data_IF_391681637848
#
_entry.id   IF_391681637848
#
_cell.length_a   1.000
_cell.length_b   1.000
_cell.length_c   1.000
_cell.angle_alpha   90.00
_cell.angle_beta   90.00
_cell.angle_gamma   90.00
#
_symmetry.space_group_name_H-M   'P 1'
#
loop_
_entity.id
_entity.type
_entity.pdbx_description
1 polymer ?
#
# COMPACT_ATOMS: atom_id res chain seq x y z
N UNK A 1 6.29 -5.44 -29.97
CA UNK A 1 4.73 -4.86 -30.16
C UNK A 1 4.80 -4.24 -28.45
N UNK A 2 4.76 -3.38 -27.86
CA UNK A 2 4.27 -2.48 -26.08
C UNK A 2 2.69 -3.03 -26.16
N UNK A 3 2.29 -4.08 -25.82
CA UNK A 3 0.81 -4.02 -25.64
C UNK A 3 0.75 -2.48 -24.62
N UNK A 4 -0.46 -1.66 -25.48
CA UNK A 4 -1.48 -0.72 -24.95
C UNK A 4 -1.36 -0.31 -23.60
N UNK A 5 -0.69 0.45 -22.80
CA UNK A 5 -0.82 1.53 -21.50
C UNK A 5 -2.16 1.96 -21.73
N UNK A 6 -3.05 1.34 -22.22
CA UNK A 6 -4.66 2.08 -22.32
C UNK A 6 -5.13 1.56 -20.77
N UNK A 7 -5.22 2.97 -20.13
CA UNK A 7 -5.96 2.90 -18.69
C UNK A 7 -5.59 2.28 -17.65
N UNK A 8 -4.42 2.59 -17.61
CA UNK A 8 -3.49 2.76 -16.05
C UNK A 8 -4.09 4.04 -15.73
N UNK A 9 -4.56 3.44 -14.25
CA UNK A 9 -5.15 5.05 -13.05
C UNK A 9 -4.34 5.37 -11.84
N UNK A 10 -3.98 6.51 -11.78
CA UNK A 10 -3.39 6.76 -10.76
C UNK A 10 -3.96 6.90 -9.01
N UNK A 11 -3.25 6.61 -8.25
CA UNK A 11 -3.66 6.57 -7.05
C UNK A 11 -2.63 7.32 -6.08
N UNK A 12 -2.66 8.25 -5.47
CA UNK A 12 -1.71 8.65 -4.68
C UNK A 12 -2.19 9.37 -2.61
N UNK A 13 -1.75 8.64 -1.84
CA UNK A 13 -2.14 8.66 -0.67
C UNK A 13 -0.53 9.15 0.08
N UNK A 14 -1.17 9.86 1.18
CA UNK A 14 -0.31 10.19 2.28
C UNK A 14 -0.58 10.01 3.58
N UNK A 15 0.78 9.50 4.58
CA UNK A 15 0.13 9.72 5.99
C UNK A 15 1.77 10.08 6.33
N UNK A 16 1.64 10.58 8.14
CA UNK A 16 2.58 10.82 8.74
C UNK A 16 3.31 9.97 9.74
N UNK A 17 4.38 10.19 10.22
CA UNK A 17 4.70 9.31 11.60
C UNK A 17 5.49 10.29 12.39
N UNK A 18 5.26 10.23 13.84
CA UNK A 18 6.24 11.41 14.74
C UNK A 18 7.24 11.08 15.18
N UNK A 19 8.40 10.95 14.26
CA UNK A 19 9.63 10.61 14.43
C UNK A 19 10.52 11.04 13.28
N UNK A 20 11.76 11.77 13.55
CA UNK A 20 12.55 11.69 12.88
C UNK A 20 13.00 11.03 11.40
N UNK A 21 13.17 11.72 10.37
CA UNK A 21 13.50 11.20 9.24
C UNK A 21 14.40 10.09 9.11
N UNK A 22 15.48 10.61 10.06
CA UNK A 22 16.37 9.42 10.29
C UNK A 22 16.56 7.85 10.74
N UNK A 23 16.03 8.23 11.90
CA UNK A 23 15.41 7.09 12.27
C UNK A 23 14.58 6.10 11.63
N UNK A 24 13.49 6.68 10.76
CA UNK A 24 12.57 5.89 9.76
C UNK A 24 13.10 5.41 8.29
N UNK A 25 13.85 6.41 7.88
CA UNK A 25 15.03 5.83 7.06
C UNK A 25 16.23 4.66 6.79
N UNK A 26 16.83 4.69 8.55
CA UNK A 26 17.32 3.35 8.61
C UNK A 26 16.31 2.39 8.69
N UNK A 27 15.25 2.42 9.62
CA UNK A 27 14.66 1.15 9.65
C UNK A 27 13.71 0.95 7.92
N UNK A 28 13.72 1.62 7.12
CA UNK A 28 13.16 1.11 6.13
C UNK A 28 14.61 0.54 5.58
N UNK A 29 15.72 0.88 5.36
CA UNK A 29 16.72 0.04 4.91
C UNK A 29 17.18 -1.11 5.77
N UNK A 30 17.17 -1.10 6.70
CA UNK A 30 17.11 -2.19 7.62
C UNK A 30 16.15 -3.25 7.35
N UNK A 31 15.21 -3.20 7.57
CA UNK A 31 12.96 -4.06 7.56
C UNK A 31 12.41 -3.85 6.61
N UNK A 32 12.84 -2.83 5.40
CA UNK A 32 11.63 -2.38 4.80
C UNK A 32 10.98 -3.59 4.09
N UNK A 33 11.54 -5.10 3.67
CA UNK A 33 10.99 -5.80 3.08
C UNK A 33 10.27 -6.19 4.37
N UNK A 34 10.04 -6.66 5.24
CA UNK A 34 9.68 -7.54 6.28
C UNK A 34 8.55 -6.50 6.66
N UNK A 35 8.38 -5.09 6.77
CA UNK A 35 7.63 -3.93 7.40
C UNK A 35 6.75 -4.27 6.28
N UNK A 36 6.93 -4.36 5.06
CA UNK A 36 6.06 -4.28 3.77
C UNK A 36 5.28 -5.55 4.03
N UNK A 37 6.21 -6.33 3.84
CA UNK A 37 5.25 -8.00 4.04
C UNK A 37 3.94 -8.54 5.46
N UNK A 38 4.88 -7.95 6.85
CA UNK A 38 4.05 -7.58 7.96
C UNK A 38 2.66 -6.66 7.52
N UNK A 39 2.76 -5.75 7.02
CA UNK A 39 1.77 -4.79 6.35
C UNK A 39 0.82 -5.77 5.27
N UNK A 40 1.54 -6.00 4.17
CA UNK A 40 0.27 -6.97 3.23
C UNK A 40 -0.48 -7.98 4.15
N UNK A 41 0.48 -9.12 4.93
CA UNK A 41 -0.25 -10.18 5.59
C UNK A 41 -1.43 -9.67 6.10
N UNK A 42 -1.09 -8.52 6.93
CA UNK A 42 -2.84 -7.80 7.74
C UNK A 42 -3.73 -7.67 6.85
N UNK A 43 -3.33 -6.62 5.66
CA UNK A 43 -4.00 -6.68 4.90
C UNK A 43 -5.39 -7.62 3.74
N UNK A 44 -3.97 -8.49 3.75
CA UNK A 44 -4.79 -9.79 3.05
C UNK A 44 -5.58 -10.48 4.12
N UNK A 45 -5.13 -10.71 5.11
CA UNK A 45 -6.18 -11.44 6.66
C UNK A 45 -7.36 -10.76 6.45
N UNK A 46 -7.93 -8.91 6.39
CA UNK A 46 -8.88 -8.42 6.50
C UNK A 46 -9.50 -8.49 5.32
N UNK A 47 -9.09 -8.83 4.28
CA UNK A 47 -9.71 -8.70 2.52
C UNK A 47 -10.36 -9.86 2.89
N UNK A 48 -9.72 -11.15 3.26
CA UNK A 48 -10.41 -12.41 3.26
C UNK A 48 -11.62 -12.71 4.32
N UNK A 49 -11.39 -11.64 5.65
CA UNK A 49 -12.68 -11.98 6.48
C UNK A 49 -13.84 -11.03 5.81
N UNK A 50 -13.15 -9.86 5.03
CA UNK A 50 -14.51 -8.88 3.92
C UNK A 50 -15.20 -9.35 3.26
N UNK A 51 -14.41 -10.51 2.38
CA UNK A 51 -14.82 -11.45 1.64
C UNK A 51 -15.67 -12.55 1.64
N UNK A 52 -15.47 -13.18 3.36
CA UNK A 52 -16.02 -14.06 4.02
C UNK A 52 -17.09 -13.47 4.34
N UNK A 53 -17.61 -12.48 4.46
CA UNK A 53 -19.08 -11.33 5.38
C UNK A 53 -19.83 -11.42 3.83
N UNK A 54 -18.59 -10.67 2.69
CA UNK A 54 -19.76 -10.88 1.53
C UNK A 54 -20.02 -11.95 1.50
N UNK A 55 -19.74 -13.62 1.00
CA UNK A 55 -20.26 -14.37 1.05
C UNK A 55 -21.42 -15.25 1.37
N UNK A 56 -22.19 -14.50 2.62
CA UNK A 56 -22.92 -15.05 3.14
C UNK A 56 -24.44 -14.01 2.74
N UNK A 57 -24.00 -13.10 1.91
CA UNK A 57 -24.89 -11.62 1.34
C UNK A 57 -24.96 -12.02 -0.57
N UNK A 58 -24.33 -12.51 -0.92
CA UNK A 58 -24.15 -12.41 -2.49
C UNK A 58 -24.09 -13.89 -3.34
N UNK A 59 -24.72 -15.02 -2.05
CA UNK A 59 -24.25 -16.53 -2.86
C UNK A 59 -22.77 -16.69 -3.38
N UNK A 60 -22.43 -17.73 -3.70
CA UNK A 60 -21.26 -18.63 -3.95
C UNK A 60 -20.53 -18.08 -4.76
N UNK A 61 -19.50 -16.87 -4.54
CA UNK A 61 -18.63 -16.82 -5.62
C UNK A 61 -17.26 -16.97 -4.63
N UNK A 62 -16.31 -17.31 -5.02
CA UNK A 62 -15.14 -17.86 -4.24
C UNK A 62 -13.80 -16.72 -4.77
N UNK A 63 -13.96 -15.65 -4.03
CA UNK A 63 -12.69 -14.88 -4.22
C UNK A 63 -12.17 -15.14 -2.96
N UNK A 64 -11.06 -15.75 -3.22
CA UNK A 64 -9.80 -15.63 -1.74
C UNK A 64 -8.81 -15.07 -3.06
N UNK A 65 -8.47 -13.79 -2.60
CA UNK A 65 -7.22 -12.79 -2.81
C UNK A 65 -6.45 -12.85 -1.79
N UNK A 66 -5.57 -13.65 -2.68
CA UNK A 66 -3.89 -13.67 -1.55
C UNK A 66 -2.86 -12.29 -2.67
N UNK A 67 -3.14 -11.32 -2.39
CA UNK A 67 -1.64 -10.82 -2.83
C UNK A 67 -0.83 -10.80 -2.88
N UNK A 68 0.39 -11.00 -4.03
CA UNK A 68 2.12 -10.48 -3.06
C UNK A 68 2.24 -9.69 -3.72
N UNK A 69 3.37 -8.70 -2.62
CA UNK A 69 4.17 -7.88 -2.74
C UNK A 69 5.10 -8.14 -2.76
N UNK A 70 5.78 -7.29 -3.93
CA UNK A 70 7.02 -7.28 -4.17
C UNK A 70 8.16 -6.06 -3.92
N UNK A 71 9.03 -5.60 -3.14
CA UNK A 71 9.50 -4.73 -3.21
C UNK A 71 10.59 -5.27 -4.12
N UNK A 72 10.93 -3.68 -4.83
CA UNK A 72 12.15 -3.88 -6.03
C UNK A 72 13.54 -3.22 -5.76
N UNK A 73 13.34 -2.18 -4.79
CA UNK A 73 13.65 -1.62 -4.33
C UNK A 73 14.37 -0.56 -2.77
N UNK A 74 14.73 -0.01 -3.04
CA UNK A 74 15.13 0.84 -1.93
C UNK A 74 16.36 2.14 -1.95
N UNK A 75 16.04 3.25 -2.40
CA UNK A 75 16.71 4.61 -3.09
C UNK A 75 16.91 5.55 -2.24
N UNK A 76 18.18 6.13 -1.81
CA UNK A 76 18.08 7.06 -0.79
C UNK A 76 18.45 8.65 -2.33
N UNK A 77 17.70 9.57 -2.32
CA UNK A 77 17.59 10.85 -3.20
C UNK A 77 17.40 11.63 -2.60
N UNK A 78 18.09 12.91 -3.32
CA UNK A 78 17.79 14.34 -2.85
C UNK A 78 16.26 14.88 -3.64
N UNK A 79 16.00 15.60 -3.22
CA UNK A 79 14.59 16.01 -4.29
C UNK A 79 15.73 17.54 -4.68
N UNK A 80 14.72 17.95 -5.77
CA UNK A 80 14.73 19.22 -6.29
C UNK A 80 15.21 20.70 -5.96
N UNK A 81 15.00 20.56 -4.71
CA UNK A 81 15.28 21.76 -3.26
C UNK A 81 16.19 20.90 -2.29
N UNK A 82 17.04 19.95 -2.34
CA UNK A 82 18.06 20.06 -1.92
C UNK A 82 17.45 18.78 -0.74
N UNK A 83 16.28 18.41 -0.42
CA UNK A 83 16.17 17.87 0.47
C UNK A 83 16.30 16.10 0.96
N UNK A 84 16.56 15.85 1.43
CA UNK A 84 16.32 14.09 1.67
C UNK A 84 15.14 13.43 1.27
N UNK A 85 15.62 12.22 0.64
CA UNK A 85 14.03 11.37 0.48
C UNK A 85 14.87 9.91 0.35
N UNK A 86 13.85 8.68 1.34
CA UNK A 86 14.16 7.56 0.90
C UNK A 86 13.25 7.11 0.08
N UNK A 87 13.48 6.17 -1.00
CA UNK A 87 11.98 5.91 -1.93
C UNK A 87 12.23 4.68 -2.03
N UNK A 88 11.16 3.73 -2.22
CA UNK A 88 10.75 2.06 -1.67
C UNK A 88 10.16 1.90 -3.24
N UNK A 89 10.46 1.39 -4.12
CA UNK A 89 9.83 0.80 -5.38
C UNK A 89 9.12 -0.50 -4.89
N UNK A 90 7.79 -0.85 -5.61
CA UNK A 90 7.45 -2.28 -5.52
C UNK A 90 5.96 -2.33 -6.15
N UNK A 91 6.20 -3.81 -6.52
CA UNK A 91 4.62 -4.19 -6.97
C UNK A 91 3.91 -4.92 -6.11
N UNK A 92 2.72 -4.97 -6.73
CA UNK A 92 1.55 -5.74 -6.35
C UNK A 92 0.69 -6.84 -7.59
N UNK A 93 0.75 -8.12 -7.12
CA UNK A 93 -0.34 -8.37 -7.83
C UNK A 93 -0.68 -9.59 -7.05
N UNK A 94 -2.14 -9.90 -8.23
CA UNK A 94 -2.88 -11.19 -7.15
C UNK A 94 -2.17 -12.44 -7.10
N UNK A 95 -2.24 -13.26 -6.61
CA UNK A 95 -0.90 -14.79 -6.97
C UNK A 95 -2.05 -15.58 -7.62
N UNK A 96 -3.68 -15.70 -7.59
CA UNK A 96 -4.75 -16.08 -8.03
C UNK A 96 -5.54 -15.17 -8.88
N UNK A 97 -6.19 -15.66 -9.88
CA UNK A 97 -7.19 -14.98 -11.24
C UNK A 97 -6.17 -13.50 -11.61
N UNK A 98 -5.16 -13.37 -11.76
CA UNK A 98 -4.27 -12.31 -11.86
C UNK A 98 -5.39 -11.15 -12.82
N UNK A 99 -5.98 -11.88 -13.56
CA UNK A 99 -6.76 -10.86 -14.75
C UNK A 99 -7.85 -10.31 -14.24
N UNK A 100 -8.42 -10.77 -13.09
CA UNK A 100 -9.80 -10.35 -12.26
C UNK A 100 -9.25 -9.20 -11.03
N UNK A 101 -8.09 -9.02 -11.01
CA UNK A 101 -7.66 -8.02 -9.85
C UNK A 101 -6.31 -7.12 -10.33
N UNK A 102 -6.74 -6.12 -9.89
CA UNK A 102 -5.85 -5.12 -10.30
C UNK A 102 -4.04 -5.07 -10.16
N UNK A 103 -3.55 -4.81 -11.01
CA UNK A 103 -1.97 -4.99 -10.83
C UNK A 103 -1.72 -3.35 -10.59
N UNK A 104 -0.58 -3.19 -9.56
CA UNK A 104 0.08 -1.94 -9.11
C UNK A 104 1.46 -1.88 -9.01
N UNK A 105 2.18 -1.02 -9.79
CA UNK A 105 3.29 -0.58 -9.23
C UNK A 105 3.09 0.73 -8.48
N UNK A 106 4.10 0.84 -7.56
CA UNK A 106 4.01 1.70 -6.36
C UNK A 106 5.43 2.36 -5.99
N UNK A 107 5.17 3.59 -5.67
CA UNK A 107 6.47 3.64 -5.11
C UNK A 107 5.97 4.67 -3.56
N UNK A 108 6.59 4.22 -2.32
CA UNK A 108 6.71 5.19 -0.98
C UNK A 108 7.78 5.97 -1.21
N UNK A 109 7.66 7.32 -1.52
CA UNK A 109 8.62 8.24 -0.62
C UNK A 109 8.49 8.65 0.82
N UNK A 110 9.31 8.50 1.39
CA UNK A 110 9.77 9.09 3.29
C UNK A 110 10.47 10.40 3.13
N UNK A 111 10.72 11.34 3.99
CA UNK A 111 10.75 12.53 3.86
C UNK A 111 10.84 13.09 5.00
N UNK A 112 11.70 14.15 5.48
CA UNK A 112 11.34 15.19 6.52
C UNK A 112 10.12 16.21 6.84
N UNK A 113 9.28 16.13 7.45
CA UNK A 113 8.21 16.95 6.96
C UNK A 113 8.65 18.10 8.22
N UNK A 114 8.92 17.92 9.61
CA UNK A 114 9.54 18.58 10.50
C UNK A 114 10.95 18.00 11.18
N UNK A 115 11.56 18.54 12.20
CA UNK A 115 12.37 17.83 12.74
C UNK A 115 12.09 16.74 13.51
N UNK A 116 10.97 16.31 13.86
CA UNK A 116 10.50 15.27 15.06
C UNK A 116 9.32 14.45 13.91
N UNK A 117 8.96 14.87 12.59
CA UNK A 117 7.97 14.42 12.18
C UNK A 117 8.51 13.70 10.61
N UNK A 118 8.09 12.87 9.76
CA UNK A 118 8.25 12.07 8.72
C UNK A 118 7.08 11.87 7.71
N UNK A 119 7.17 12.23 6.81
CA UNK A 119 5.93 12.30 5.69
C UNK A 119 6.20 10.80 5.11
N UNK A 120 5.27 10.16 4.46
CA UNK A 120 4.82 8.76 3.85
C UNK A 120 3.95 8.90 3.09
N UNK A 121 4.62 9.30 1.15
CA UNK A 121 3.93 9.46 -0.05
C UNK A 121 3.55 8.80 -0.70
N UNK A 122 2.61 7.49 -0.73
CA UNK A 122 2.32 6.61 -1.41
C UNK A 122 2.02 7.06 -3.17
N UNK A 123 2.51 7.04 -3.66
CA UNK A 123 1.95 6.84 -5.47
C UNK A 123 2.20 5.65 -6.06
N UNK A 124 1.11 5.63 -6.84
CA UNK A 124 1.11 4.26 -7.27
C UNK A 124 -0.17 4.34 -8.70
N UNK A 125 0.23 3.31 -9.50
CA UNK A 125 -0.38 3.53 -10.97
C UNK A 125 -0.63 1.82 -11.43
N UNK A 126 -2.36 1.54 -11.17
CA UNK A 126 -3.01 0.06 -11.24
C UNK A 126 -3.49 0.62 -12.67
N UNK A 127 -3.45 -1.24 -13.12
CA UNK A 127 -4.08 -1.39 -13.95
C UNK A 127 -5.65 -1.95 -13.44
N UNK A 128 -6.92 -0.99 -13.67
CA UNK A 128 -8.04 -2.02 -13.44
C UNK A 128 -8.03 -3.24 -14.01
N UNK A 129 -8.86 -4.35 -13.37
CA UNK A 129 -8.93 -5.85 -14.00
C UNK A 129 -10.23 -5.97 -15.12
N UNK A 130 -9.30 -7.05 -16.28
CA UNK A 130 -9.42 -6.56 -17.49
C UNK A 130 -10.63 -7.95 -17.58
N UNK A 131 -12.21 -7.73 -17.83
CA UNK A 131 -13.14 -9.08 -18.26
C UNK A 131 -14.58 -8.40 -17.63
N UNK A 132 -15.53 -9.72 -17.51
CA UNK A 132 -16.83 -9.27 -16.65
C UNK A 132 -17.15 -8.79 -15.66
N UNK A 133 -15.77 -8.58 -14.95
CA UNK A 133 -16.36 -7.87 -13.83
C UNK A 133 -15.84 -6.62 -13.49
N UNK A 134 -14.96 -6.22 -14.89
CA UNK A 134 -14.28 -4.88 -14.88
C UNK A 134 -15.63 -3.84 -15.40
N UNK A 135 -16.32 -5.21 -16.38
CA UNK A 135 -17.74 -4.34 -17.13
C UNK A 135 -18.79 -4.10 -16.37
N UNK A 136 -18.95 -4.98 -14.76
CA UNK A 136 -19.95 -4.58 -13.82
C UNK A 136 -19.33 -3.84 -12.88
N UNK A 137 -18.26 -3.38 -12.51
CA UNK A 137 -17.90 -2.18 -11.28
C UNK A 137 -17.94 -1.12 -12.54
N UNK A 138 -18.64 0.16 -12.01
CA UNK A 138 -18.53 1.15 -12.42
C UNK A 138 -17.32 1.83 -12.44
N UNK A 139 -16.91 2.50 -13.48
CA UNK A 139 -15.06 2.75 -13.30
C UNK A 139 -15.10 3.88 -12.00
N UNK A 140 -15.72 4.43 -11.31
CA UNK A 140 -15.76 5.46 -10.43
C UNK A 140 -15.90 4.84 -8.66
N UNK A 141 -16.80 3.19 -8.95
CA UNK A 141 -16.48 2.57 -7.88
C UNK A 141 -15.58 1.63 -7.46
N UNK A 142 -15.14 1.38 -8.33
CA UNK A 142 -13.51 0.22 -8.94
C UNK A 142 -12.59 1.50 -8.35
N UNK A 143 -12.49 3.17 -9.11
CA UNK A 143 -11.48 3.95 -8.25
C UNK A 143 -11.51 4.12 -6.61
N UNK A 144 -12.73 4.27 -6.05
CA UNK A 144 -12.62 4.28 -4.69
C UNK A 144 -12.33 3.18 -3.92
N UNK A 145 -12.46 2.09 -4.57
CA UNK A 145 -11.76 0.61 -3.86
C UNK A 145 -10.71 0.55 -4.14
N UNK A 146 -9.29 1.03 -5.05
CA UNK A 146 -8.43 0.71 -5.49
C UNK A 146 -7.99 1.78 -4.35
N UNK A 147 -8.10 3.02 -4.02
CA UNK A 147 -7.58 4.51 -3.28
C UNK A 147 -7.99 3.90 -1.72
N UNK A 148 -8.86 3.33 -1.30
CA UNK A 148 -9.15 2.72 0.29
C UNK A 148 -8.28 1.59 0.22
N UNK A 149 -7.50 0.81 -0.76
CA UNK A 149 -7.14 -0.29 -0.50
C UNK A 149 -5.65 0.35 -0.26
N UNK A 150 -5.44 1.25 -1.16
CA UNK A 150 -3.95 1.91 -1.09
C UNK A 150 -3.59 2.47 0.18
N UNK A 151 -4.59 3.43 0.76
CA UNK A 151 -4.76 3.94 2.02
C UNK A 151 -4.76 3.21 3.31
N UNK A 152 -5.05 2.33 2.87
CA UNK A 152 -5.41 1.13 4.05
C UNK A 152 -3.80 0.13 4.32
N UNK A 153 -3.40 0.06 3.05
CA UNK A 153 -1.94 -0.46 2.62
C UNK A 153 -1.03 0.72 3.98
N UNK A 154 -1.20 1.92 3.53
CA UNK A 154 -0.11 3.16 3.79
C UNK A 154 -0.16 3.11 5.11
N UNK A 155 -1.65 3.29 6.17
CA UNK A 155 -1.48 2.88 7.61
C UNK A 155 -1.30 1.75 7.66
N UNK A 156 -1.05 0.50 7.48
CA UNK A 156 -0.91 -0.64 7.93
C UNK A 156 0.74 -0.61 7.74
N UNK A 157 1.23 -0.01 6.97
CA UNK A 157 2.72 0.25 6.74
C UNK A 157 3.12 1.03 8.07
N UNK A 158 2.50 2.73 8.09
CA UNK A 158 2.61 3.23 9.41
C UNK A 158 2.72 2.79 10.67
N UNK A 159 1.55 1.93 10.95
CA UNK A 159 1.37 1.12 11.89
C UNK A 159 2.66 0.00 12.35
N UNK A 160 3.22 -0.58 11.06
CA UNK A 160 4.30 -0.95 11.41
C UNK A 160 5.69 -0.66 11.73
N UNK A 161 5.64 0.68 11.28
CA UNK A 161 6.86 2.06 11.24
C UNK A 161 6.97 1.85 12.91
N UNK A 162 5.99 2.16 13.28
CA UNK A 162 5.74 3.02 14.65
C UNK A 162 5.82 1.59 15.49
N UNK A 163 5.18 0.59 15.86
CA UNK A 163 5.55 -0.85 16.21
C UNK A 163 7.25 -1.15 16.47
N UNK A 164 7.86 -1.19 15.44
CA UNK A 164 9.50 -1.65 15.49
C UNK A 164 10.28 -0.39 15.51
N UNK A 165 9.48 1.05 15.91
CA UNK A 165 10.08 1.70 16.79
C UNK A 165 9.87 2.07 18.14
N UNK A 166 9.14 1.22 18.71
CA UNK A 166 8.39 0.71 20.28
C UNK A 166 7.40 2.17 20.38
N UNK A 167 6.76 2.87 19.57
CA UNK A 167 6.04 3.52 19.51
C UNK A 167 4.21 3.41 19.72
N UNK A 168 3.94 1.91 19.34
CA UNK A 168 2.80 1.05 18.81
C UNK A 168 1.97 1.13 20.00
N UNK A 169 2.53 1.60 21.15
CA UNK A 169 1.65 1.10 22.37
C UNK A 169 1.39 2.49 23.51
N UNK A 170 0.96 3.53 22.74
CA UNK A 170 0.65 4.67 23.83
C UNK A 170 -0.60 5.28 23.51
N UNK A 171 -1.54 4.33 23.63
CA UNK A 171 -3.35 4.79 23.10
C UNK A 171 -4.16 3.51 24.17
N UNK A 172 -3.94 3.19 24.85
CA UNK A 172 -4.75 2.75 26.29
C UNK A 172 -4.69 3.04 27.48
N UNK A 173 -4.40 4.13 27.67
CA UNK A 173 -4.60 4.55 29.34
C UNK A 173 -4.65 6.07 29.37
N UNK A 174 -6.01 6.69 29.46
CA UNK A 174 -6.18 7.87 29.98
C UNK A 174 -7.63 8.08 29.87
N UNK A 175 -7.87 7.81 31.53
CA UNK A 175 -9.62 7.49 31.87
C UNK A 175 -10.63 8.47 31.51
#
# INVERSE_FOLDING_TARGET
MPAAMADSREVRCYDYVPVRFERVRELLRSDGVTIFSRATATANERARALVATLRMNVGAVEVGVDVQLRVKGITDEVDATGDPRTRLDFSWEATQRAGLFPRMDASLSVYPLSPDETQLDLDGRYQPPMGSLGNALDATAGHRIAEATVLRLLRDVRAQIMSELGLGAVSASRD
#
